data_IF_460089932515
#
_entry.id   IF_460089932515
#
_cell.length_a   1.000
_cell.length_b   1.000
_cell.length_c   1.000
_cell.angle_alpha   90.00
_cell.angle_beta   90.00
_cell.angle_gamma   90.00
#
_symmetry.space_group_name_H-M   'P 1'
#
loop_
_entity.id
_entity.type
_entity.pdbx_description
1 polymer ?
#
# COMPACT_ATOMS: atom_id res chain seq x y z
N UNK A 1 6.36 25.76 -6.96
CA UNK A 1 7.18 24.20 -6.87
C UNK A 1 6.39 23.41 -6.96
N UNK A 2 7.20 22.42 -8.13
CA UNK A 2 6.17 21.31 -8.46
C UNK A 2 6.17 19.51 -7.55
N UNK A 3 5.59 19.18 -7.50
CA UNK A 3 5.15 18.09 -6.28
C UNK A 3 6.57 17.01 -6.81
N UNK A 4 6.67 17.00 -8.16
CA UNK A 4 8.38 15.99 -8.11
C UNK A 4 9.32 16.89 -7.73
N UNK A 5 9.52 17.72 -7.70
CA UNK A 5 11.16 18.41 -6.82
C UNK A 5 10.74 18.10 -5.57
N UNK A 6 9.76 18.04 -4.59
CA UNK A 6 9.78 18.08 -3.47
C UNK A 6 9.67 16.41 -2.88
N UNK A 7 9.48 15.86 -3.84
CA UNK A 7 8.88 14.08 -3.66
C UNK A 7 10.31 13.57 -4.27
N UNK A 8 11.59 14.19 -5.11
CA UNK A 8 12.77 13.45 -5.63
C UNK A 8 13.54 13.00 -4.45
N UNK A 9 13.85 11.71 -4.84
CA UNK A 9 14.75 10.81 -3.30
C UNK A 9 13.84 10.38 -2.65
N UNK A 10 12.66 10.54 -2.34
CA UNK A 10 11.97 9.94 -1.38
C UNK A 10 11.67 8.91 -1.61
N UNK A 11 11.93 7.94 -0.78
CA UNK A 11 11.80 6.53 -1.08
C UNK A 11 10.41 5.59 -0.48
N UNK A 12 9.82 4.84 -1.33
CA UNK A 12 9.00 3.72 -0.86
C UNK A 12 9.08 2.21 -1.14
N UNK A 13 8.22 1.90 -0.12
CA UNK A 13 8.41 0.21 -0.40
C UNK A 13 6.78 -0.45 -0.63
N UNK A 14 6.69 -1.18 -1.83
CA UNK A 14 5.35 -2.09 -2.20
C UNK A 14 5.25 -3.75 -2.07
N UNK A 15 4.81 -3.90 -0.85
CA UNK A 15 4.52 -5.06 -0.91
C UNK A 15 3.63 -5.75 -1.63
N UNK A 16 3.44 -6.56 -2.38
CA UNK A 16 3.19 -7.35 -2.92
C UNK A 16 3.09 -9.16 -2.90
N UNK A 17 2.04 -9.75 -2.77
CA UNK A 17 2.10 -11.25 -3.04
C UNK A 17 2.83 -11.53 -3.70
N UNK A 18 3.36 -13.18 -3.44
CA UNK A 18 4.02 -14.05 -4.20
C UNK A 18 3.72 -14.28 -5.15
N UNK A 19 1.73 -14.40 -5.55
CA UNK A 19 0.99 -15.28 -6.43
C UNK A 19 -0.30 -14.16 -6.32
N UNK A 20 -0.36 -13.93 -7.02
CA UNK A 20 -2.28 -12.74 -7.57
C UNK A 20 -1.63 -11.76 -6.95
N UNK A 21 -1.06 -10.76 -7.05
CA UNK A 21 -1.25 -9.67 -6.92
C UNK A 21 -1.91 -8.63 -7.96
N UNK A 22 -2.58 -7.83 -8.07
CA UNK A 22 -3.04 -7.34 -8.86
C UNK A 22 -3.01 -6.29 -9.56
N UNK A 23 -2.58 -6.65 -10.80
CA UNK A 23 -1.26 -5.72 -11.68
C UNK A 23 -1.28 -4.45 -11.52
N UNK A 24 -2.12 -3.94 -12.11
CA UNK A 24 -2.62 -2.38 -11.63
C UNK A 24 -2.33 -1.46 -11.07
N UNK A 25 -2.56 -2.40 -9.69
CA UNK A 25 -2.21 -1.82 -8.29
C UNK A 25 -0.91 -1.83 -7.98
N UNK A 26 -0.45 -2.16 -8.17
CA UNK A 26 1.67 -2.65 -8.81
C UNK A 26 1.96 -1.25 -9.22
N UNK A 27 1.92 -1.38 -10.48
CA UNK A 27 2.43 -1.25 -11.81
C UNK A 27 2.00 0.42 -12.06
N UNK A 28 0.47 0.73 -11.49
CA UNK A 28 0.25 2.30 -12.15
C UNK A 28 0.26 3.04 -11.08
N UNK A 29 0.46 2.78 -9.48
CA UNK A 29 0.95 3.67 -8.43
C UNK A 29 2.75 3.72 -8.55
N UNK A 30 3.06 2.56 -9.00
CA UNK A 30 4.72 2.77 -8.99
C UNK A 30 5.19 3.46 -10.70
N UNK A 31 4.55 3.84 -10.95
CA UNK A 31 4.74 4.58 -12.56
C UNK A 31 4.12 5.76 -12.09
N UNK A 32 3.91 6.23 -11.23
CA UNK A 32 3.23 7.65 -10.80
C UNK A 32 4.41 8.00 -9.77
N UNK A 33 4.86 7.01 -8.65
CA UNK A 33 5.52 7.58 -7.77
C UNK A 33 7.07 6.95 -8.93
N UNK A 34 7.65 6.63 -9.57
CA UNK A 34 8.90 6.83 -10.10
C UNK A 34 9.13 7.98 -11.23
N UNK A 35 7.67 8.16 -11.75
CA UNK A 35 7.80 9.31 -12.47
C UNK A 35 7.98 11.21 -11.90
N UNK A 36 7.79 10.85 -10.45
CA UNK A 36 8.00 11.96 -9.50
C UNK A 36 9.42 11.73 -9.16
N UNK A 37 9.96 11.06 -9.09
CA UNK A 37 10.87 10.85 -7.95
C UNK A 37 11.07 10.35 -7.61
N UNK A 38 10.51 9.62 -6.99
CA UNK A 38 10.22 8.68 -5.83
C UNK A 38 11.21 7.05 -5.85
N UNK A 39 11.89 6.90 -5.07
CA UNK A 39 12.72 5.89 -5.19
C UNK A 39 11.85 4.63 -4.54
N UNK A 40 11.62 3.37 -5.74
CA UNK A 40 10.16 2.50 -5.26
C UNK A 40 11.27 1.13 -4.90
N UNK A 41 10.95 0.28 -3.89
CA UNK A 41 11.46 -0.98 -3.60
C UNK A 41 9.92 -1.84 -3.39
N UNK A 42 10.08 -3.09 -4.39
CA UNK A 42 9.13 -4.18 -4.33
C UNK A 42 9.66 -5.27 -3.33
N UNK A 43 8.82 -5.20 -2.52
CA UNK A 43 8.91 -6.27 -1.15
C UNK A 43 7.84 -7.99 -1.78
N UNK A 44 8.12 -9.10 -1.24
CA UNK A 44 7.54 -9.82 -1.07
C UNK A 44 7.66 -10.71 -0.49
N UNK A 45 6.73 -12.07 -0.13
CA UNK A 45 7.29 -13.34 0.77
C UNK A 45 8.11 -13.87 -0.11
N UNK A 46 8.62 -13.77 -0.98
CA UNK A 46 9.60 -14.84 -1.67
C UNK A 46 10.50 -13.67 -2.68
N UNK A 47 11.56 -14.04 -2.37
CA UNK A 47 12.80 -13.40 -3.87
C UNK A 47 12.67 -13.89 -5.07
N UNK A 48 11.55 -14.87 -5.14
CA UNK A 48 11.30 -15.92 -6.42
C UNK A 48 10.47 -14.75 -7.17
N UNK A 49 10.25 -15.27 -8.56
CA UNK A 49 9.58 -14.08 -9.47
C UNK A 49 7.82 -14.29 -9.47
N UNK A 50 7.68 -12.94 -9.02
CA UNK A 50 5.82 -12.76 -8.07
C UNK A 50 5.27 -12.46 -9.75
N UNK A 51 3.71 -13.39 -9.73
CA UNK A 51 2.70 -13.47 -10.79
C UNK A 51 2.02 -12.99 -10.67
N UNK A 52 1.77 -11.74 -11.38
CA UNK A 52 0.07 -11.23 -11.07
C UNK A 52 -1.06 -11.55 -11.68
N UNK A 53 -2.37 -11.26 -11.12
CA UNK A 53 -3.73 -11.82 -11.18
C UNK A 53 -3.84 -12.35 -12.69
N UNK A 54 -3.52 -10.52 -13.79
CA UNK A 54 -3.18 -10.56 -15.11
C UNK A 54 -1.82 -11.16 -15.85
N UNK A 55 -1.51 -11.44 -15.44
CA UNK A 55 -0.06 -12.17 -15.99
C UNK A 55 1.40 -11.71 -15.50
N UNK A 56 1.10 -10.11 -15.43
CA UNK A 56 2.51 -9.65 -14.73
C UNK A 56 3.82 -10.47 -14.17
N UNK A 57 4.97 -10.32 -14.45
CA UNK A 57 5.87 -10.89 -13.79
C UNK A 57 6.67 -9.91 -13.08
N UNK A 58 7.01 -9.68 -12.14
CA UNK A 58 8.03 -8.68 -11.19
C UNK A 58 9.00 -9.45 -10.24
N UNK A 59 10.29 -9.42 -10.22
CA UNK A 59 11.02 -10.07 -9.49
C UNK A 59 11.29 -9.03 -8.27
N UNK A 60 10.97 -9.34 -6.93
CA UNK A 60 10.69 -8.77 -5.62
C UNK A 60 12.44 -8.31 -5.69
N UNK A 61 12.78 -7.20 -5.36
CA UNK A 61 14.02 -6.67 -4.76
C UNK A 61 14.05 -6.91 -3.62
N UNK A 62 13.34 -7.64 -2.64
CA UNK A 62 14.05 -7.58 -1.10
C UNK A 62 12.93 -8.46 -0.24
N UNK A 63 12.57 -9.49 0.44
CA UNK A 63 11.97 -9.84 1.66
C UNK A 63 11.10 -8.97 2.53
N UNK A 64 9.65 -9.09 2.66
CA UNK A 64 9.23 -8.04 3.43
C UNK A 64 9.59 -8.26 4.69
N UNK A 65 10.12 -9.11 5.28
CA UNK A 65 10.59 -9.79 6.33
C UNK A 65 11.64 -8.91 6.69
N UNK A 66 12.52 -8.32 5.48
CA UNK A 66 13.78 -7.71 5.82
C UNK A 66 13.11 -5.92 5.54
N UNK A 67 12.09 -5.61 5.40
CA UNK A 67 11.99 -4.13 5.43
C UNK A 67 12.26 -3.42 6.62
N UNK A 68 13.62 -2.04 6.60
CA UNK A 68 13.81 -1.86 7.54
C UNK A 68 12.51 -0.20 7.22
N UNK A 69 11.73 -0.20 8.47
CA UNK A 69 10.71 0.94 8.57
C UNK A 69 11.47 2.37 7.98
N UNK A 70 12.47 2.89 8.70
CA UNK A 70 13.29 3.90 8.91
C UNK A 70 13.68 4.57 7.41
N UNK A 71 14.02 3.33 6.34
CA UNK A 71 14.41 3.28 4.90
C UNK A 71 13.68 4.38 3.80
N UNK A 72 12.48 4.14 4.44
CA UNK A 72 11.20 5.19 3.55
C UNK A 72 10.16 5.77 3.75
N UNK A 73 9.68 6.58 3.08
CA UNK A 73 8.99 7.52 3.80
C UNK A 73 7.72 6.76 3.21
N UNK A 74 6.86 5.99 2.63
CA UNK A 74 5.72 5.59 2.33
C UNK A 74 5.93 3.59 2.90
N UNK A 75 5.11 3.14 3.22
CA UNK A 75 4.88 1.95 2.85
C UNK A 75 3.89 1.69 2.41
N UNK A 76 3.96 0.92 1.69
CA UNK A 76 2.42 0.63 0.27
C UNK A 76 1.92 -0.79 0.03
N UNK A 77 0.89 -1.38 0.95
CA UNK A 77 0.11 -2.48 0.85
C UNK A 77 -0.78 -2.82 -0.49
N UNK A 78 0.43 -3.68 -1.57
CA UNK A 78 -0.87 -3.90 -2.84
C UNK A 78 -1.96 -4.45 -2.65
N UNK A 79 -2.48 -4.63 -3.55
CA UNK A 79 -3.92 -5.86 -3.35
C UNK A 79 -3.95 -6.88 -4.71
N UNK A 80 -4.99 -7.40 -4.45
CA UNK A 80 -5.08 -8.50 -5.77
C UNK A 80 -5.47 -9.77 -4.41
N UNK A 81 -6.08 -10.76 -4.81
CA UNK A 81 -6.72 -12.09 -3.95
C UNK A 81 -5.57 -12.98 -3.23
N UNK A 82 -3.89 -12.73 -4.15
CA UNK A 82 -2.78 -13.07 -2.89
C UNK A 82 -2.92 -12.33 -2.07
N UNK A 83 -3.11 -11.40 -1.36
CA UNK A 83 -2.55 -10.23 -0.87
C UNK A 83 -3.02 -10.85 0.50
N UNK A 84 -4.43 -11.67 0.58
CA UNK A 84 -4.73 -12.36 1.78
C UNK A 84 -3.84 -12.87 3.03
N UNK A 85 -2.54 -13.48 2.33
CA UNK A 85 -1.58 -13.91 2.64
C UNK A 85 -0.73 -12.89 3.89
N UNK A 86 -1.05 -11.80 3.72
CA UNK A 86 -0.53 -10.69 5.09
C UNK A 86 -1.79 -10.13 5.74
N UNK A 87 -2.82 -10.34 5.34
CA UNK A 87 -3.85 -10.23 6.70
C UNK A 87 -3.50 -10.86 7.96
N UNK A 88 -3.29 -11.67 8.22
CA UNK A 88 -3.05 -11.75 9.62
C UNK A 88 -1.99 -12.25 10.21
N UNK A 89 -0.57 -11.72 8.95
CA UNK A 89 0.33 -11.66 9.21
C UNK A 89 1.25 -11.25 10.26
N UNK A 90 1.74 -11.25 11.54
CA UNK A 90 2.49 -10.18 12.31
C UNK A 90 3.47 -9.44 12.20
N UNK A 91 4.19 -10.05 11.28
CA UNK A 91 5.64 -9.14 10.78
C UNK A 91 5.05 -8.21 9.75
N UNK A 92 3.73 -8.51 9.00
CA UNK A 92 3.12 -7.46 8.00
C UNK A 92 2.15 -6.07 8.70
N UNK A 93 1.66 -6.87 9.93
CA UNK A 93 1.48 -5.97 11.29
C UNK A 93 2.21 -5.02 11.73
N UNK A 94 3.30 -5.73 12.22
CA UNK A 94 4.89 -4.63 12.80
C UNK A 94 5.23 -3.50 12.23
N UNK A 95 5.14 -4.46 10.36
CA UNK A 95 5.64 -3.28 9.50
C UNK A 95 4.71 -2.02 9.45
N UNK A 96 3.54 -2.36 9.20
CA UNK A 96 2.38 -1.47 9.35
C UNK A 96 2.20 -0.22 10.31
N UNK A 97 2.21 -0.71 11.34
CA UNK A 97 2.42 -0.06 13.00
C UNK A 97 3.63 0.52 13.10
N UNK A 98 5.16 0.07 13.01
CA UNK A 98 6.37 0.62 12.81
C UNK A 98 6.23 2.11 11.87
N UNK A 99 5.80 1.93 10.91
CA UNK A 99 5.35 3.17 9.94
C UNK A 99 4.71 3.87 10.42
N UNK A 100 3.32 4.00 10.99
CA UNK A 100 2.36 5.08 11.23
C UNK A 100 3.05 5.43 12.94
N UNK A 101 3.89 4.59 13.61
CA UNK A 101 4.59 5.24 14.55
C UNK A 101 5.61 6.29 14.29
N UNK A 102 6.15 5.62 13.21
CA UNK A 102 7.41 6.71 12.54
C UNK A 102 6.44 7.77 11.98
N UNK A 103 5.19 7.86 11.75
CA UNK A 103 4.31 9.26 10.83
C UNK A 103 4.36 9.01 9.56
N UNK A 104 5.20 7.89 8.86
CA UNK A 104 5.42 7.90 7.55
C UNK A 104 3.78 7.12 7.04
N UNK A 105 4.04 7.50 5.56
CA UNK A 105 2.56 7.45 5.10
C UNK A 105 2.33 6.01 5.25
N UNK A 106 1.21 5.34 5.25
CA UNK A 106 1.10 3.83 5.30
C UNK A 106 -0.29 3.72 4.34
N UNK A 107 -0.24 3.06 2.81
CA UNK A 107 -1.13 3.11 1.74
C UNK A 107 -1.29 1.60 2.20
N UNK A 108 -3.04 1.83 1.58
CA UNK A 108 -3.26 0.10 1.17
C UNK A 108 -4.33 0.25 0.21
N UNK A 109 -4.58 -1.07 -0.65
CA UNK A 109 -5.52 -0.38 -2.04
C UNK A 109 -5.56 -1.81 -2.09
N UNK A 110 -7.54 -1.72 -2.76
CA UNK A 110 -8.13 -2.98 -2.76
C UNK A 110 -8.69 -4.09 -1.66
N UNK A 111 -8.45 -5.35 -0.98
CA UNK A 111 -8.26 -5.80 -0.57
C UNK A 111 -7.05 -5.73 0.92
N UNK A 112 -6.05 -5.29 -0.10
CA UNK A 112 -5.10 -4.85 1.22
C UNK A 112 -5.51 -4.09 2.22
N UNK A 113 -6.15 -3.05 2.68
CA UNK A 113 -6.83 -2.23 3.86
C UNK A 113 -6.76 -3.49 4.92
N UNK A 114 -7.43 -4.81 4.58
CA UNK A 114 -7.79 -5.31 5.68
C UNK A 114 -6.52 -6.00 6.80
N UNK A 115 -5.24 -5.81 5.95
CA UNK A 115 -4.27 -6.18 6.97
C UNK A 115 -4.03 -5.26 7.66
N UNK A 116 -3.92 -3.29 7.31
CA UNK A 116 -3.56 -2.85 8.26
C UNK A 116 -5.17 -2.54 9.34
N UNK A 117 -6.25 -2.94 8.54
CA UNK A 117 -7.15 -3.02 9.58
C UNK A 117 -7.03 -3.56 10.78
N UNK A 118 -6.76 -4.91 10.50
CA UNK A 118 -6.00 -6.27 11.26
C UNK A 118 -4.88 -5.70 12.49
N UNK A 119 -4.31 -4.56 11.69
CA UNK A 119 -2.95 -4.58 12.67
C UNK A 119 -3.56 -3.44 13.60
N UNK A 120 -4.73 -2.54 13.67
CA UNK A 120 -5.45 -1.72 14.15
C UNK A 120 -4.99 -0.40 13.80
N UNK A 121 -4.49 -0.43 12.94
CA UNK A 121 -4.44 1.41 12.27
C UNK A 121 -5.65 1.78 11.66
N UNK A 122 -6.89 1.53 11.53
CA UNK A 122 -8.27 2.04 10.91
C UNK A 122 -8.92 2.33 12.00
N UNK A 123 -8.98 1.89 13.02
CA UNK A 123 -9.77 2.38 13.80
C UNK A 123 -10.34 3.78 14.38
N UNK A 124 -11.85 4.33 14.01
CA UNK A 124 -12.00 5.41 14.02
C UNK A 124 -11.31 6.51 13.35
N UNK A 125 -10.84 5.87 12.14
CA UNK A 125 -10.12 6.35 10.66
C UNK A 125 -11.16 6.30 9.66
N UNK A 126 -11.26 7.06 8.51
CA UNK A 126 -12.05 7.34 7.65
C UNK A 126 -11.03 6.13 6.41
N UNK A 127 -11.73 5.35 5.89
CA UNK A 127 -11.00 4.39 4.94
C UNK A 127 -11.87 3.94 3.54
N UNK A 128 -11.39 3.55 3.06
CA UNK A 128 -11.87 2.99 2.13
C UNK A 128 -11.56 1.46 1.49
N UNK A 129 -12.39 0.37 1.03
CA UNK A 129 -11.62 -0.94 0.79
C UNK A 129 -12.32 -1.47 -0.54
N UNK A 130 -12.03 -2.47 -1.28
CA UNK A 130 -12.43 -3.14 -2.54
C UNK A 130 -13.94 -3.85 -1.64
N UNK A 131 -14.66 -3.99 -2.12
CA UNK A 131 -16.35 -4.16 -2.00
C UNK A 131 -16.67 -5.33 -1.55
N UNK A 132 -15.63 -6.24 -1.27
CA UNK A 132 -16.02 -7.67 -0.87
C UNK A 132 -15.20 -7.76 0.65
N UNK A 133 -14.48 -6.50 0.97
CA UNK A 133 -14.06 -6.37 2.29
C UNK A 133 -14.36 -5.38 3.19
N UNK A 134 -15.60 -5.00 3.10
CA UNK A 134 -16.27 -3.41 3.78
C UNK A 134 -16.32 -3.93 5.14
N UNK A 135 -16.89 -5.29 5.08
CA UNK A 135 -17.25 -5.70 6.85
C UNK A 135 -16.06 -5.75 7.50
N UNK A 136 -15.47 -6.60 6.64
CA UNK A 136 -13.36 -6.50 7.56
C UNK A 136 -13.22 -5.43 8.07
N UNK A 137 -13.52 -4.29 7.34
CA UNK A 137 -12.58 -2.99 8.02
C UNK A 137 -13.01 -2.86 8.89
N UNK A 138 -14.50 -2.75 8.72
CA UNK A 138 -15.78 -2.10 9.82
C UNK A 138 -15.60 -3.00 11.21
N UNK A 139 -15.76 -4.00 10.88
CA UNK A 139 -15.22 -5.15 12.39
C UNK A 139 -13.90 -4.70 12.80
N UNK A 140 -13.20 -4.06 11.77
CA UNK A 140 -11.88 -3.39 12.99
C UNK A 140 -12.18 -2.04 13.38
N UNK A 141 -13.16 -1.38 13.39
CA UNK A 141 -13.51 -0.11 13.52
C UNK A 141 -13.52 0.88 12.49
N UNK A 142 -13.19 0.74 11.68
CA UNK A 142 -12.69 1.95 10.13
C UNK A 142 -14.37 2.20 10.12
N UNK A 143 -14.25 3.97 9.26
CA UNK A 143 -15.33 4.74 9.33
C UNK A 143 -15.36 4.16 7.49
N UNK A 144 -16.18 2.98 7.09
CA UNK A 144 -15.81 2.81 5.48
C UNK A 144 -16.70 4.38 5.14
N UNK A 145 -15.91 4.88 4.22
CA UNK A 145 -16.73 6.21 3.11
C UNK A 145 -17.18 5.77 1.99
N UNK A 146 -16.83 4.45 1.51
CA UNK A 146 -16.66 4.11 -0.04
C UNK A 146 -16.28 5.10 -1.11
N UNK A 147 -15.24 5.78 -0.71
CA UNK A 147 -14.63 6.72 -1.84
C UNK A 147 -13.72 5.72 -2.66
N UNK A 148 -13.56 6.26 -3.71
CA UNK A 148 -12.34 5.50 -4.49
C UNK A 148 -11.13 5.70 -4.32
N UNK A 149 -11.15 6.77 -3.34
CA UNK A 149 -9.54 6.65 -2.62
C UNK A 149 -9.79 8.24 -1.15
N UNK A 150 -9.34 7.38 -0.23
CA UNK A 150 -9.62 7.84 1.43
C UNK A 150 -8.53 8.26 1.64
N UNK A 151 -7.97 9.03 2.09
CA UNK A 151 -7.34 9.84 3.35
C UNK A 151 -7.52 10.46 4.40
N UNK A 152 -6.30 10.11 5.84
CA UNK A 152 -7.12 10.17 6.73
C UNK A 152 -5.73 10.60 7.41
N UNK A 153 -5.16 11.55 7.52
CA UNK A 153 -3.58 11.73 8.33
C UNK A 153 -2.60 11.34 7.58
N UNK A 154 -2.01 10.72 7.92
CA UNK A 154 -0.67 9.60 7.30
C UNK A 154 -1.44 8.12 6.55
N UNK A 155 -2.56 7.96 6.39
CA UNK A 155 -3.18 6.79 6.16
C UNK A 155 -3.88 7.30 4.65
N UNK A 156 -3.73 6.25 3.95
CA UNK A 156 -4.03 6.14 2.35
C UNK A 156 -4.74 4.92 1.88
N UNK A 157 -5.98 4.86 2.03
CA UNK A 157 -6.71 3.58 1.38
C UNK A 157 -6.94 3.87 0.23
N UNK A 158 -7.27 2.93 -0.69
CA UNK A 158 -8.03 2.98 -2.23
C UNK A 158 -8.62 1.23 -2.39
N UNK A 159 -10.19 1.26 -3.10
CA UNK A 159 -10.99 0.97 -3.52
C UNK A 159 -10.67 -0.46 -4.73
N UNK A 160 -10.16 0.06 -5.64
CA UNK A 160 -9.39 -1.13 -5.84
C UNK A 160 -8.34 -0.73 -7.43
N UNK A 161 -8.74 -1.76 -8.62
CA UNK A 161 -7.82 -1.65 -9.90
C UNK A 161 -8.20 -0.01 -10.17
N UNK A 162 -9.33 0.05 -10.36
CA UNK A 162 -10.36 1.36 -11.41
C UNK A 162 -9.54 2.80 -10.32
N UNK A 163 -9.35 2.69 -9.07
CA UNK A 163 -8.36 3.89 -8.22
C UNK A 163 -6.62 4.01 -8.30
N UNK A 164 -6.24 3.09 -8.78
CA UNK A 164 -4.42 2.78 -8.61
C UNK A 164 -4.16 4.07 -9.07
N UNK A 165 -4.70 4.85 -9.97
CA UNK A 165 -3.63 5.88 -10.66
C UNK A 165 -4.09 6.57 -9.87
N UNK A 166 -5.34 7.05 -9.39
CA UNK A 166 -5.68 8.55 -8.11
C UNK A 166 -5.07 7.97 -7.12
N UNK A 167 -4.66 6.28 -6.85
CA UNK A 167 -3.93 6.15 -5.24
C UNK A 167 -2.16 6.77 -5.65
N UNK A 168 -2.01 6.54 -6.54
CA UNK A 168 -0.46 6.88 -6.50
C UNK A 168 -0.23 8.23 -6.63
N UNK A 169 -1.35 9.14 -7.17
CA UNK A 169 -1.37 10.43 -7.26
C UNK A 169 -1.77 11.42 -5.82
N UNK A 170 -2.40 10.45 -5.23
CA UNK A 170 -2.41 11.12 -3.93
C UNK A 170 -1.22 10.85 -2.56
N UNK A 171 -0.78 9.45 -3.20
CA UNK A 171 0.89 9.41 -2.31
C UNK A 171 1.68 10.53 -2.25
N UNK A 172 2.02 10.87 -3.68
CA UNK A 172 2.31 12.00 -4.00
C UNK A 172 2.44 13.02 -4.06
N UNK A 173 1.29 13.08 -3.66
CA UNK A 173 0.47 14.80 -2.90
C UNK A 173 1.10 14.44 -1.71
N UNK A 174 0.74 13.58 -1.11
CA UNK A 174 1.00 13.39 0.39
C UNK A 174 2.34 13.65 0.82
N UNK A 175 3.51 12.97 0.15
CA UNK A 175 4.76 12.76 0.16
C UNK A 175 5.55 14.12 -0.04
N UNK A 176 4.81 15.21 -1.01
CA UNK A 176 5.03 16.53 -1.21
C UNK A 176 4.56 17.35 -0.16
N UNK A 177 4.27 17.03 1.16
CA UNK A 177 3.69 18.06 2.20
C UNK A 177 4.91 18.30 3.48
#
# INVERSE_FOLDING_TARGET
>A
ESAMQSVKGKKAVMIIAQNNFRDEELLKPKEVLEKNGVIVTVASSSLKESTGMLGAKVKPNILFTNINVADYDAVIFVGGSGASEYWDNPTAHKIANDANNAKKLVGAICIAPVTIAKAGLLTNKKATTYSSTVNDIKSAGAKYTGADVERDGNIITASGPAAAQKFGETIVKALSE
#
